data_IF_083619644619
#
_entry.id   IF_083619644619
#
_cell.length_a   1.000
_cell.length_b   1.000
_cell.length_c   1.000
_cell.angle_alpha   90.00
_cell.angle_beta   90.00
_cell.angle_gamma   90.00
#
_symmetry.space_group_name_H-M   'P 1'
#
loop_
_entity.id
_entity.type
_entity.pdbx_description
1 polymer ?
#
# COMPACT_ATOMS: atom_id res chain seq x y z
N UNK A 1 29.42 23.20 11.74
CA UNK A 1 29.64 21.96 10.14
C UNK A 1 29.13 23.15 9.44
N UNK A 2 30.03 23.21 7.88
CA UNK A 2 29.51 23.91 6.58
C UNK A 2 27.85 23.10 5.99
N UNK A 3 27.09 24.04 5.66
CA UNK A 3 25.85 23.73 4.92
C UNK A 3 26.21 23.07 4.17
N UNK A 4 25.68 22.02 3.43
CA UNK A 4 25.44 21.63 2.04
C UNK A 4 25.11 22.37 0.57
N UNK A 5 24.82 23.48 0.87
CA UNK A 5 24.43 24.65 -0.18
C UNK A 5 25.58 24.60 -0.57
N UNK A 6 25.77 24.42 -1.69
CA UNK A 6 26.82 25.45 -3.19
C UNK A 6 26.49 27.16 -3.28
N UNK A 7 27.23 27.62 -2.90
CA UNK A 7 27.33 29.21 -3.12
C UNK A 7 26.75 29.16 -4.38
N UNK A 8 25.78 30.44 -4.20
CA UNK A 8 25.18 30.97 -5.40
C UNK A 8 26.12 31.91 -5.73
N UNK A 9 27.33 31.93 -5.77
CA UNK A 9 28.55 33.06 -6.26
C UNK A 9 28.13 33.84 -7.57
N UNK A 10 27.86 35.05 -7.76
CA UNK A 10 28.24 35.94 -9.17
C UNK A 10 29.31 35.35 -9.48
N UNK A 11 29.06 35.57 -10.96
CA UNK A 11 30.21 35.12 -12.30
C UNK A 11 31.46 35.49 -11.89
N UNK A 12 31.51 36.81 -11.43
CA UNK A 12 33.00 37.99 -11.40
C UNK A 12 33.25 37.21 -10.38
N UNK A 13 33.16 35.98 -9.19
CA UNK A 13 34.03 35.36 -7.92
C UNK A 13 34.44 34.45 -8.20
N UNK A 14 34.20 33.69 -9.68
CA UNK A 14 34.58 32.36 -10.01
C UNK A 14 36.47 32.94 -10.43
N UNK A 15 36.94 34.04 -10.16
CA UNK A 15 38.38 34.52 -10.45
C UNK A 15 38.87 35.26 -8.93
N UNK A 16 37.96 35.37 -8.09
CA UNK A 16 38.48 36.48 -6.98
C UNK A 16 39.56 35.41 -6.05
N UNK A 17 40.37 36.09 -5.47
CA UNK A 17 41.38 35.27 -4.52
C UNK A 17 40.79 34.83 -3.78
N UNK A 18 41.68 33.82 -3.18
CA UNK A 18 41.41 33.44 -1.94
C UNK A 18 41.11 33.26 -0.39
N UNK A 19 41.57 35.11 -0.43
CA UNK A 19 41.23 35.62 1.01
C UNK A 19 39.90 36.41 0.70
N UNK A 20 39.64 36.43 -0.44
CA UNK A 20 38.17 37.39 -0.86
C UNK A 20 36.78 36.11 -1.16
N UNK A 21 37.23 34.74 -0.99
CA UNK A 21 36.65 34.21 -1.19
C UNK A 21 36.27 33.43 0.12
N UNK A 22 37.32 33.26 1.13
CA UNK A 22 36.80 33.19 2.30
C UNK A 22 36.33 33.76 3.06
N UNK A 23 36.38 35.15 2.71
CA UNK A 23 35.36 36.58 3.54
C UNK A 23 34.03 36.29 2.98
N UNK A 24 33.52 36.10 1.62
CA UNK A 24 32.40 35.91 0.88
C UNK A 24 31.66 34.72 1.60
N UNK A 25 32.67 33.60 2.44
CA UNK A 25 32.35 32.05 3.17
C UNK A 25 32.30 32.35 4.45
N UNK A 26 32.79 33.56 5.03
CA UNK A 26 32.59 33.94 5.98
C UNK A 26 31.02 34.52 6.07
N UNK A 27 30.49 35.17 5.41
CA UNK A 27 29.11 35.85 5.45
C UNK A 27 28.25 34.70 5.21
N UNK A 28 28.26 33.84 5.19
CA UNK A 28 27.10 32.04 5.32
C UNK A 28 27.22 31.81 7.19
N UNK A 29 27.90 32.98 7.82
CA UNK A 29 27.21 33.05 9.04
C UNK A 29 25.11 33.09 8.38
N UNK A 30 24.68 33.81 7.97
CA UNK A 30 23.76 34.52 8.26
C UNK A 30 23.19 33.42 6.62
N UNK A 31 23.23 32.28 6.52
CA UNK A 31 22.03 31.51 5.84
C UNK A 31 20.93 31.37 5.87
N UNK A 32 19.88 32.34 5.37
CA UNK A 32 18.47 32.01 5.59
C UNK A 32 17.89 31.31 4.98
N UNK A 33 18.80 30.11 4.05
CA UNK A 33 17.92 28.91 3.27
C UNK A 33 17.28 28.02 4.22
N UNK A 34 16.81 27.25 4.18
CA UNK A 34 16.10 26.27 4.87
C UNK A 34 16.99 25.17 4.63
N UNK A 35 17.54 24.66 5.87
CA UNK A 35 18.51 24.04 5.95
C UNK A 35 18.57 22.51 5.34
N UNK A 36 17.18 21.81 4.89
CA UNK A 36 16.82 20.78 3.74
C UNK A 36 17.80 19.29 4.04
N UNK A 37 18.42 19.35 5.22
CA UNK A 37 19.90 18.15 5.75
C UNK A 37 18.55 16.85 5.98
N UNK A 38 19.22 16.20 6.04
CA UNK A 38 18.52 14.88 6.76
C UNK A 38 18.56 14.80 7.87
N UNK A 39 17.58 14.53 8.89
CA UNK A 39 17.73 14.09 9.97
C UNK A 39 17.41 12.69 10.60
N UNK A 40 18.15 12.18 11.89
CA UNK A 40 18.13 10.90 11.84
C UNK A 40 16.83 9.92 11.62
N UNK A 41 15.78 10.67 12.16
CA UNK A 41 14.42 10.08 11.40
C UNK A 41 14.04 10.00 9.95
N UNK A 42 14.78 10.34 9.37
CA UNK A 42 15.08 10.45 7.75
C UNK A 42 14.01 11.45 6.88
N UNK A 43 13.28 12.32 7.89
CA UNK A 43 13.08 13.59 7.65
C UNK A 43 13.99 14.82 7.21
N UNK A 44 13.74 15.76 6.12
CA UNK A 44 14.41 17.11 5.66
C UNK A 44 14.06 18.36 7.02
N UNK A 45 15.40 18.99 7.51
CA UNK A 45 15.53 19.57 8.49
C UNK A 45 14.03 20.74 7.52
N UNK A 46 13.45 21.73 8.33
CA UNK A 46 12.35 23.23 7.40
C UNK A 46 12.92 24.08 8.37
N UNK A 47 13.77 23.83 9.50
CA UNK A 47 14.17 25.45 10.02
C UNK A 47 15.44 26.20 9.10
N UNK A 48 16.26 26.80 9.16
CA UNK A 48 16.75 27.62 8.24
C UNK A 48 18.39 27.54 8.78
N UNK A 49 19.19 27.40 7.87
CA UNK A 49 21.02 26.92 8.27
C UNK A 49 21.34 28.09 9.10
N UNK A 50 20.99 29.39 9.67
CA UNK A 50 21.33 29.98 10.80
C UNK A 50 20.81 29.73 11.75
N UNK A 51 19.88 29.40 12.12
CA UNK A 51 18.93 28.71 13.34
C UNK A 51 19.45 27.40 13.87
N UNK A 52 19.93 26.86 12.74
CA UNK A 52 20.56 25.45 13.13
C UNK A 52 22.22 25.98 13.33
N UNK A 53 22.76 26.63 12.88
CA UNK A 53 23.84 27.16 13.49
C UNK A 53 24.27 27.63 15.20
N UNK A 54 23.00 28.77 14.98
CA UNK A 54 23.09 29.14 16.14
C UNK A 54 22.97 28.14 17.09
N UNK A 55 21.70 27.37 16.99
CA UNK A 55 21.45 26.32 18.16
C UNK A 55 22.94 25.12 17.78
N UNK A 56 23.57 24.87 17.68
CA UNK A 56 24.22 24.13 17.04
C UNK A 56 23.88 22.46 16.39
N UNK A 57 22.58 22.39 17.16
CA UNK A 57 21.75 21.03 16.40
C UNK A 57 20.38 21.48 15.37
N UNK A 58 19.97 20.55 14.92
CA UNK A 58 18.95 20.93 13.82
C UNK A 58 17.71 20.99 15.15
N UNK A 59 16.05 21.96 14.17
CA UNK A 59 14.85 21.82 14.95
C UNK A 59 14.85 20.44 14.84
N UNK A 60 13.84 20.18 16.19
CA UNK A 60 12.65 18.90 16.49
C UNK A 60 12.07 18.82 14.95
N UNK A 61 11.64 17.68 14.56
CA UNK A 61 10.89 17.32 13.21
C UNK A 61 9.17 17.35 13.43
N UNK A 62 9.26 18.71 12.71
CA UNK A 62 7.69 18.85 12.36
C UNK A 62 6.89 18.31 11.29
N UNK A 63 7.53 17.29 10.77
CA UNK A 63 7.11 16.25 9.66
C UNK A 63 6.01 15.45 10.26
N UNK A 64 4.98 14.71 9.58
CA UNK A 64 3.93 13.46 10.06
C UNK A 64 5.18 12.52 10.06
N UNK A 65 4.91 11.24 10.34
CA UNK A 65 5.66 10.29 10.74
C UNK A 65 5.05 9.60 9.51
N UNK A 66 5.98 8.68 8.86
CA UNK A 66 5.72 7.89 7.86
C UNK A 66 5.98 6.40 8.58
N UNK A 67 5.83 5.86 9.41
CA UNK A 67 5.93 4.36 9.55
C UNK A 67 4.72 4.32 10.06
N UNK A 68 4.27 2.81 9.33
CA UNK A 68 2.99 2.10 9.62
C UNK A 68 3.07 1.56 10.68
N UNK A 69 1.81 1.46 11.48
CA UNK A 69 1.97 1.20 13.17
C UNK A 69 1.55 -0.51 12.88
N UNK A 70 1.68 -1.22 13.67
CA UNK A 70 1.14 -2.70 13.82
C UNK A 70 0.02 -3.27 13.29
N UNK A 71 -0.97 -2.33 13.47
CA UNK A 71 -2.39 -2.58 12.29
C UNK A 71 -2.03 -2.25 11.00
N UNK A 72 -1.31 -1.93 10.62
CA UNK A 72 -1.20 -1.47 9.26
C UNK A 72 -1.44 0.19 8.92
N UNK A 73 -2.05 0.89 9.80
CA UNK A 73 -2.10 1.84 9.32
C UNK A 73 -1.26 2.63 9.63
N UNK A 74 -0.87 3.99 8.47
CA UNK A 74 0.10 4.86 8.58
C UNK A 74 0.12 6.08 10.02
N UNK A 75 1.02 5.83 10.65
CA UNK A 75 1.09 7.08 11.64
C UNK A 75 0.96 8.43 11.38
N UNK A 76 -0.13 9.28 11.87
CA UNK A 76 -0.13 10.62 11.41
C UNK A 76 0.13 11.85 12.67
N UNK A 77 0.59 10.84 13.73
CA UNK A 77 1.35 11.85 14.41
C UNK A 77 2.89 12.52 14.28
N UNK A 78 2.97 13.74 14.98
CA UNK A 78 4.29 14.60 14.47
C UNK A 78 5.61 13.43 14.66
N UNK A 79 6.68 13.75 14.11
CA UNK A 79 7.52 12.79 14.11
C UNK A 79 8.54 13.48 15.08
N UNK A 80 9.41 12.46 16.08
CA UNK A 80 10.24 12.62 16.81
C UNK A 80 9.95 12.35 18.47
N UNK A 81 8.01 12.44 18.40
CA UNK A 81 7.27 11.93 19.53
C UNK A 81 7.23 10.01 19.32
N UNK A 82 6.75 9.42 20.66
CA UNK A 82 6.58 8.03 19.61
C UNK A 82 5.20 8.19 19.35
N UNK A 83 4.61 7.12 18.51
CA UNK A 83 3.83 6.88 18.23
C UNK A 83 2.49 6.73 18.94
N UNK A 84 1.34 7.51 18.69
CA UNK A 84 -0.06 7.06 19.75
C UNK A 84 -0.64 5.98 19.67
N UNK A 85 -1.56 5.40 20.15
CA UNK A 85 -2.44 4.50 19.38
C UNK A 85 -2.98 5.03 18.30
N UNK A 86 -3.62 3.84 17.50
CA UNK A 86 -4.30 4.40 15.85
C UNK A 86 -5.72 5.08 16.66
N UNK A 87 -5.89 5.84 16.18
CA UNK A 87 -7.32 6.90 16.03
C UNK A 87 -8.37 6.01 15.02
N UNK A 88 -8.00 5.82 14.02
CA UNK A 88 -8.47 5.02 12.41
C UNK A 88 -10.02 4.19 13.29
N UNK A 89 -10.83 4.12 12.28
CA UNK A 89 -11.52 3.20 11.74
C UNK A 89 -10.90 2.01 11.69
N UNK A 90 -11.58 0.84 12.01
CA UNK A 90 -10.71 -0.80 12.07
C UNK A 90 -11.00 -1.15 10.36
N UNK A 91 -9.93 -1.35 9.93
CA UNK A 91 -10.18 -2.08 8.36
C UNK A 91 -10.70 -3.91 8.40
N UNK A 92 -10.86 -4.08 9.96
CA UNK A 92 -11.33 -5.31 10.16
C UNK A 92 -12.88 -5.62 9.95
N UNK A 93 -13.00 -6.55 8.62
CA UNK A 93 -14.71 -7.18 8.57
C UNK A 93 -14.24 -8.26 8.01
N UNK A 94 -15.25 -9.41 8.14
CA UNK A 94 -15.76 -10.62 7.62
C UNK A 94 -17.05 -10.31 6.70
N UNK A 95 -17.86 -11.42 6.08
CA UNK A 95 -18.79 -11.32 5.19
C UNK A 95 -20.03 -11.01 6.15
N UNK A 96 -20.03 -11.11 6.94
CA UNK A 96 -21.77 -10.76 8.01
C UNK A 96 -21.34 -9.76 8.64
N UNK A 97 -20.50 -8.96 8.72
CA UNK A 97 -20.34 -7.34 9.34
C UNK A 97 -19.10 -6.58 9.01
N UNK A 98 -18.81 -5.38 8.94
CA UNK A 98 -17.59 -4.22 9.29
C UNK A 98 -17.32 -4.64 10.74
N UNK A 99 -16.14 -4.25 11.39
CA UNK A 99 -16.01 -3.66 12.61
C UNK A 99 -16.19 -2.20 12.59
N UNK A 100 -17.09 -1.29 13.75
CA UNK A 100 -17.13 -0.10 13.67
C UNK A 100 -16.60 0.94 14.09
N UNK A 101 -15.31 -0.20 15.16
CA UNK A 101 -14.79 0.53 16.44
C UNK A 101 -13.16 1.11 15.49
N UNK A 102 -12.45 2.17 16.70
CA UNK A 102 -11.11 2.58 16.63
C UNK A 102 -10.17 1.28 16.47
N UNK A 103 -9.20 1.70 15.99
CA UNK A 103 -8.30 0.10 15.64
C UNK A 103 -7.58 -0.25 16.81
N UNK A 104 -7.78 1.34 17.98
CA UNK A 104 -6.61 0.75 19.02
C UNK A 104 -7.88 0.14 20.28
N UNK A 105 -9.02 0.10 20.10
CA UNK A 105 -10.15 -0.99 20.50
C UNK A 105 -9.93 -2.53 20.41
N UNK A 106 -10.38 -3.12 21.56
CA UNK A 106 -10.54 -4.10 20.92
C UNK A 106 -12.16 -4.47 20.11
N UNK A 107 -12.03 -5.37 18.65
CA UNK A 107 -12.65 -5.64 17.89
C UNK A 107 -13.76 -7.11 18.17
N UNK A 108 -14.96 -6.67 18.22
CA UNK A 108 -16.19 -7.58 18.26
C UNK A 108 -16.29 -8.59 17.73
N UNK A 109 -15.65 -9.99 18.30
CA UNK A 109 -16.13 -11.11 17.52
C UNK A 109 -17.21 -11.51 17.02
N UNK A 110 -17.17 -11.95 15.72
CA UNK A 110 -18.13 -12.21 14.73
C UNK A 110 -18.98 -13.84 15.31
N UNK A 111 -20.19 -13.81 16.36
CA UNK A 111 -20.65 -14.99 16.48
C UNK A 111 -21.43 -16.06 15.62
N UNK A 112 -21.80 -15.14 14.47
CA UNK A 112 -22.47 -16.04 13.53
C UNK A 112 -21.96 -16.94 12.95
N UNK A 113 -22.49 -18.07 12.54
CA UNK A 113 -21.72 -19.32 11.73
C UNK A 113 -20.67 -18.64 10.71
N UNK A 114 -19.82 -19.52 10.34
CA UNK A 114 -19.59 -19.25 9.00
C UNK A 114 -19.98 -19.65 7.70
N UNK A 115 -19.94 -18.65 6.65
CA UNK A 115 -20.58 -18.26 5.26
C UNK A 115 -20.25 -19.22 4.32
N UNK A 116 -18.96 -19.79 4.94
CA UNK A 116 -18.49 -20.96 4.02
C UNK A 116 -18.41 -22.31 3.74
N UNK A 117 -20.12 -22.54 2.95
CA UNK A 117 -20.44 -23.36 2.80
C UNK A 117 -19.89 -24.06 1.50
N UNK A 118 -20.02 -25.45 1.43
CA UNK A 118 -20.32 -26.42 -0.07
C UNK A 118 -21.30 -27.49 -0.33
N UNK A 119 -21.56 -27.73 -1.70
CA UNK A 119 -22.46 -28.86 -1.55
C UNK A 119 -21.65 -30.47 -1.21
N UNK A 120 -20.87 -30.42 -0.50
CA UNK A 120 -20.03 -31.44 0.70
C UNK A 120 -19.72 -31.21 1.57
N UNK A 121 -19.58 -29.90 2.48
CA UNK A 121 -18.96 -29.88 3.67
C UNK A 121 -19.57 -28.20 4.11
N UNK A 122 -19.87 -28.21 5.24
CA UNK A 122 -20.36 -27.20 5.35
C UNK A 122 -19.80 -26.45 6.99
N UNK A 123 -19.57 -25.18 7.38
CA UNK A 123 -18.80 -24.83 8.77
C UNK A 123 -20.00 -24.65 9.76
N UNK A 124 -19.93 -25.47 10.75
CA UNK A 124 -20.26 -24.79 11.93
C UNK A 124 -20.14 -23.76 13.13
N UNK A 125 -18.58 -24.38 13.07
CA UNK A 125 -17.34 -22.83 13.70
C UNK A 125 -18.29 -21.23 13.67
N UNK A 126 -18.28 -20.50 14.55
CA UNK A 126 -18.68 -19.23 14.46
C UNK A 126 -17.16 -18.36 13.94
N UNK A 127 -17.66 -17.43 13.15
CA UNK A 127 -17.13 -17.02 12.07
C UNK A 127 -15.66 -16.35 12.48
N UNK A 128 -15.53 -15.86 13.90
CA UNK A 128 -14.15 -15.35 14.43
C UNK A 128 -13.65 -16.63 15.06
N UNK A 129 -13.48 -17.90 14.53
CA UNK A 129 -13.01 -18.65 14.95
C UNK A 129 -12.18 -19.40 13.68
N UNK A 130 -10.68 -19.90 13.39
CA UNK A 130 -10.07 -20.19 12.64
C UNK A 130 -10.56 -21.81 12.17
N UNK A 131 -11.08 -22.00 10.44
CA UNK A 131 -12.06 -22.75 10.09
C UNK A 131 -11.18 -24.19 10.01
N UNK A 132 -11.03 -25.08 10.60
CA UNK A 132 -10.23 -26.61 11.21
C UNK A 132 -10.09 -27.48 9.55
N UNK A 133 -11.28 -26.93 8.73
CA UNK A 133 -10.94 -27.99 7.85
C UNK A 133 -10.29 -28.06 6.76
N UNK A 134 -10.12 -28.74 5.37
CA UNK A 134 -9.22 -28.24 4.81
C UNK A 134 -10.43 -27.54 3.50
N UNK A 135 -9.93 -27.25 2.31
CA UNK A 135 -10.10 -26.63 1.06
C UNK A 135 -11.25 -28.33 0.38
N UNK A 136 -12.22 -28.27 -0.24
CA UNK A 136 -12.74 -28.90 -1.29
C UNK A 136 -12.27 -29.59 -1.84
N UNK A 137 -11.95 -30.99 -2.13
CA UNK A 137 -10.77 -31.54 -3.45
C UNK A 137 -11.81 -32.17 -3.98
N UNK A 138 -12.78 -31.59 -4.34
CA UNK A 138 -13.99 -32.43 -5.04
C UNK A 138 -14.28 -32.09 -6.08
N UNK A 139 -14.31 -32.08 -7.87
CA UNK A 139 -14.56 -31.47 -8.79
C UNK A 139 -15.69 -30.95 -8.76
N UNK A 140 -15.16 -29.24 -9.89
CA UNK A 140 -16.17 -28.40 -9.62
C UNK A 140 -17.72 -28.77 -10.57
N UNK A 141 -18.53 -29.35 -9.98
CA UNK A 141 -19.86 -29.55 -10.73
C UNK A 141 -20.23 -28.23 -11.96
N UNK A 142 -19.90 -27.14 -11.84
CA UNK A 142 -20.50 -26.15 -12.96
C UNK A 142 -20.01 -26.47 -14.33
N UNK A 143 -20.59 -26.14 -15.39
CA UNK A 143 -20.71 -26.21 -16.74
C UNK A 143 -20.50 -24.67 -17.36
N UNK A 144 -20.41 -24.84 -18.58
CA UNK A 144 -19.47 -23.75 -19.17
C UNK A 144 -20.79 -23.73 -20.24
N UNK A 145 -20.94 -22.45 -20.89
CA UNK A 145 -21.71 -22.52 -21.74
C UNK A 145 -21.61 -23.28 -23.13
N UNK A 146 -20.48 -23.55 -23.81
CA UNK A 146 -20.49 -24.21 -24.40
C UNK A 146 -20.56 -26.20 -24.30
N UNK A 147 -21.03 -26.61 -23.02
CA UNK A 147 -21.08 -27.61 -22.16
C UNK A 147 -19.96 -28.53 -21.97
N UNK A 148 -19.45 -28.24 -21.74
CA UNK A 148 -18.05 -28.35 -21.19
C UNK A 148 -18.27 -28.75 -19.20
N UNK A 149 -17.47 -29.05 -18.69
CA UNK A 149 -17.87 -29.21 -17.26
C UNK A 149 -16.51 -28.16 -16.82
N UNK A 150 -16.73 -27.61 -15.91
CA UNK A 150 -15.35 -27.17 -15.35
C UNK A 150 -14.19 -28.30 -14.76
N UNK A 151 -13.23 -27.80 -15.10
CA UNK A 151 -11.67 -28.86 -14.58
C UNK A 151 -11.05 -28.37 -13.60
N UNK A 152 -11.92 -27.41 -12.66
CA UNK A 152 -11.11 -26.50 -11.12
C UNK A 152 -11.53 -27.85 -10.01
N UNK A 153 -11.73 -26.93 -8.73
CA UNK A 153 -12.02 -27.77 -7.75
C UNK A 153 -13.10 -26.75 -7.42
N UNK A 154 -13.77 -27.99 -6.22
CA UNK A 154 -15.05 -26.67 -5.57
C UNK A 154 -14.57 -26.36 -4.43
N UNK A 155 -15.48 -24.89 -4.76
CA UNK A 155 -15.27 -23.43 -3.59
C UNK A 155 -14.10 -22.68 -4.75
N UNK A 156 -13.24 -23.19 -5.26
CA UNK A 156 -12.36 -22.32 -6.63
C UNK A 156 -13.34 -21.19 -7.66
N UNK A 157 -12.66 -20.24 -7.81
CA UNK A 157 -13.34 -19.13 -9.15
C UNK A 157 -12.89 -19.98 -10.14
N UNK A 158 -14.09 -20.50 -10.99
CA UNK A 158 -14.07 -20.94 -12.18
C UNK A 158 -13.34 -19.79 -13.68
N UNK A 159 -12.73 -20.54 -13.97
CA UNK A 159 -12.07 -19.00 -14.96
C UNK A 159 -13.58 -18.78 -16.12
N UNK A 160 -12.94 -17.34 -16.62
CA UNK A 160 -14.62 -17.11 -17.49
C UNK A 160 -14.64 -17.42 -18.69
N UNK A 161 -13.06 -18.08 -19.60
CA UNK A 161 -13.44 -18.86 -20.61
C UNK A 161 -13.00 -20.43 -20.28
N UNK A 162 -14.06 -21.65 -20.88
CA UNK A 162 -13.70 -22.80 -20.83
C UNK A 162 -12.18 -23.11 -21.61
N UNK A 163 -11.33 -23.72 -20.60
CA UNK A 163 -10.07 -24.32 -21.02
C UNK A 163 -9.76 -25.09 -22.15
N UNK A 164 -11.03 -26.27 -22.57
CA UNK A 164 -10.94 -27.20 -23.37
C UNK A 164 -10.97 -26.28 -24.67
N UNK A 165 -12.15 -25.18 -24.36
CA UNK A 165 -12.44 -24.46 -25.90
C UNK A 165 -11.21 -23.37 -26.50
N UNK A 166 -9.98 -23.06 -25.50
CA UNK A 166 -9.23 -22.36 -25.40
C UNK A 166 -8.02 -23.52 -26.11
N UNK A 167 -8.05 -24.43 -25.79
CA UNK A 167 -7.05 -24.97 -26.49
C UNK A 167 -7.09 -25.47 -27.70
N UNK A 168 -8.65 -25.56 -28.06
CA UNK A 168 -8.72 -25.90 -29.70
C UNK A 168 -8.42 -24.63 -30.28
N UNK A 169 -7.17 -24.47 -30.89
CA UNK A 169 -6.78 -24.17 -32.09
C UNK A 169 -7.66 -25.30 -33.11
N UNK A 170 -8.41 -25.00 -33.50
CA UNK A 170 -9.36 -25.50 -35.10
C UNK A 170 -8.20 -25.34 -36.01
N UNK A 171 -7.41 -26.07 -36.79
CA UNK A 171 -6.99 -25.73 -37.97
C UNK A 171 -8.39 -25.78 -39.10
N UNK A 172 -8.51 -24.47 -39.11
CA UNK A 172 -9.93 -24.13 -39.94
C UNK A 172 -9.88 -24.47 -41.55
N UNK A 173 -10.29 -25.54 -41.76
CA UNK A 173 -10.68 -26.25 -42.88
C UNK A 173 -12.21 -26.57 -43.33
N UNK A 174 -12.77 -25.95 -43.04
CA UNK A 174 -14.11 -26.19 -43.52
C UNK A 174 -15.19 -24.67 -43.16
N UNK A 175 -14.66 -24.40 -44.97
CA UNK A 175 -15.68 -22.98 -45.33
C UNK A 175 -17.19 -22.89 -44.70
N UNK A 176 -17.79 -23.75 -44.46
CA UNK A 176 -19.25 -23.73 -44.23
C UNK A 176 -19.41 -23.08 -43.11
N UNK A 177 -18.63 -23.37 -41.94
CA UNK A 177 -18.80 -22.86 -40.47
C UNK A 177 -18.87 -21.44 -40.11
N UNK A 178 -19.64 -21.25 -40.63
CA UNK A 178 -20.09 -19.03 -40.04
C UNK A 178 -20.98 -19.37 -38.70
N UNK A 179 -19.47 -18.81 -38.19
CA UNK A 179 -20.11 -18.65 -36.59
C UNK A 179 -21.13 -17.16 -36.82
N UNK A 180 -22.70 -17.50 -36.26
CA UNK A 180 -23.85 -16.39 -35.98
C UNK A 180 -23.46 -15.81 -34.64
N UNK A 181 -23.03 -14.56 -34.92
CA UNK A 181 -23.20 -13.36 -33.22
C UNK A 181 -24.48 -14.07 -32.60
N UNK A 182 -24.37 -14.06 -31.17
CA UNK A 182 -25.86 -13.93 -30.07
C UNK A 182 -26.73 -13.10 -31.01
N UNK A 183 -27.88 -12.81 -30.96
CA UNK A 183 -28.57 -10.99 -30.94
C UNK A 183 -28.27 -10.35 -29.64
N UNK A 184 -27.91 -9.43 -29.69
CA UNK A 184 -27.90 -8.51 -28.50
C UNK A 184 -29.25 -8.30 -28.11
N UNK A 185 -29.52 -8.00 -26.43
CA UNK A 185 -30.79 -7.98 -25.87
C UNK A 185 -30.96 -6.87 -26.16
N UNK A 186 -32.26 -6.51 -25.71
CA UNK A 186 -33.06 -5.26 -25.92
C UNK A 186 -32.63 -4.55 -24.62
#
# INVERSE_FOLDING_TARGET
MPCGHGLRGECRLRYADQAVLDAKKLEVGNCTFPCKAKLACGHRCTANCNECRINQFHSACVQRCKKILICGHKCEAQCGKACPPCKKACDYQCSHQKCMEQCSNECVSCMKKCEWECPHEVCDHPCYEFCKRAPCDKPCKKMFRCGHTCNGLCGESCPPKCPSCAYVKIPNNNPKARYKPPPTPP
#
